data_IF_886817237530
#
_entry.id   IF_886817237530
#
_cell.length_a   1.000
_cell.length_b   1.000
_cell.length_c   1.000
_cell.angle_alpha   90.00
_cell.angle_beta   90.00
_cell.angle_gamma   90.00
#
_symmetry.space_group_name_H-M   'P 1'
#
loop_
_entity.id
_entity.type
_entity.pdbx_description
1 polymer ?
#
# COMPACT_ATOMS: atom_id res chain seq x y z
N UNK A 1 7.74 7.20 17.66
CA UNK A 1 6.37 6.46 17.77
C UNK A 1 7.09 5.76 19.06
N UNK A 2 6.06 5.94 20.04
CA UNK A 2 5.97 4.98 21.53
C UNK A 2 4.66 4.39 21.37
N UNK A 3 4.43 2.76 21.60
CA UNK A 3 3.63 1.89 22.00
C UNK A 3 2.66 1.87 21.03
N UNK A 4 3.23 1.34 19.96
CA UNK A 4 2.31 1.23 18.83
C UNK A 4 1.46 -0.26 18.30
N UNK A 5 0.70 -0.35 18.72
CA UNK A 5 0.13 -2.06 18.40
C UNK A 5 -1.12 -1.27 17.09
N UNK A 6 -0.61 -2.43 15.78
CA UNK A 6 -1.90 -2.28 14.93
C UNK A 6 -2.34 -3.87 14.41
N UNK A 7 -3.15 -4.19 14.29
CA UNK A 7 -3.50 -5.34 13.35
C UNK A 7 -3.89 -4.94 11.90
N UNK A 8 -3.53 -5.33 10.78
CA UNK A 8 -4.29 -5.69 9.76
C UNK A 8 -4.68 -7.44 9.48
N UNK A 9 -6.01 -7.19 9.35
CA UNK A 9 -6.70 -8.81 9.28
C UNK A 9 -6.20 -9.23 7.56
N UNK A 10 -6.23 -10.76 8.02
CA UNK A 10 -5.81 -11.18 6.99
C UNK A 10 -7.09 -11.13 5.76
N UNK A 11 -6.38 -10.91 4.26
CA UNK A 11 -7.32 -10.40 3.35
C UNK A 11 -8.44 -8.89 3.19
N UNK A 12 -7.55 -8.25 3.97
CA UNK A 12 -8.45 -7.24 4.42
C UNK A 12 -7.18 -5.52 4.18
N UNK A 13 -8.29 -4.31 3.64
CA UNK A 13 -7.39 -3.40 4.01
C UNK A 13 -7.73 -1.94 5.20
N UNK A 14 -6.73 -1.84 6.24
CA UNK A 14 -6.51 -1.03 7.03
C UNK A 14 -5.79 0.38 6.40
N UNK A 15 -6.55 1.44 6.11
CA UNK A 15 -6.22 2.50 6.46
C UNK A 15 -5.77 3.12 7.65
N UNK A 16 -4.31 3.66 7.34
CA UNK A 16 -3.56 4.52 8.45
C UNK A 16 -3.40 6.08 7.84
N UNK A 17 -4.32 6.84 8.99
CA UNK A 17 -4.66 8.26 8.31
C UNK A 17 -3.77 8.94 9.65
N UNK A 18 -3.46 10.59 9.65
CA UNK A 18 -3.32 11.68 10.13
C UNK A 18 -2.56 12.16 10.05
N UNK A 19 -1.94 13.24 10.57
CA UNK A 19 -1.26 14.67 9.96
C UNK A 19 0.16 13.84 9.62
N UNK A 20 0.87 15.16 8.58
CA UNK A 20 1.94 14.84 8.22
C UNK A 20 2.87 14.68 9.59
N UNK A 21 3.92 14.14 9.84
CA UNK A 21 4.84 13.70 10.85
C UNK A 21 4.35 13.05 12.08
N UNK A 22 2.99 12.53 12.16
CA UNK A 22 2.59 11.41 13.01
C UNK A 22 3.02 10.59 13.17
N UNK A 23 4.18 9.97 12.05
CA UNK A 23 4.75 8.54 12.00
C UNK A 23 4.11 7.45 11.14
N UNK A 24 3.22 7.79 10.31
CA UNK A 24 2.42 6.37 9.17
C UNK A 24 3.36 5.90 8.76
N UNK A 25 4.45 6.82 8.01
CA UNK A 25 5.34 6.14 7.37
C UNK A 25 6.48 5.35 7.58
N UNK A 26 7.07 6.31 8.71
CA UNK A 26 8.14 5.80 10.17
C UNK A 26 7.98 4.03 10.52
N UNK A 27 6.57 3.99 10.80
CA UNK A 27 5.63 2.81 11.24
C UNK A 27 5.86 1.49 9.84
N UNK A 28 5.59 2.03 8.17
CA UNK A 28 5.54 1.46 7.28
C UNK A 28 6.83 0.72 7.07
N UNK A 29 7.98 1.99 7.31
CA UNK A 29 9.26 1.35 7.23
C UNK A 29 9.90 0.81 8.27
N UNK A 30 9.43 0.60 9.58
CA UNK A 30 9.71 0.09 10.67
C UNK A 30 9.82 -1.28 10.02
N UNK A 31 7.94 -1.67 9.65
CA UNK A 31 7.44 -3.24 9.28
C UNK A 31 8.29 -4.19 8.47
N UNK A 32 8.91 -2.96 6.96
CA UNK A 32 9.82 -3.94 6.12
C UNK A 32 11.18 -3.83 6.43
N UNK A 33 11.44 -3.46 7.69
CA UNK A 33 12.93 -3.23 8.17
C UNK A 33 13.67 -2.12 7.47
N UNK A 34 13.30 -1.15 7.12
CA UNK A 34 13.80 -0.11 6.62
C UNK A 34 14.35 1.20 7.91
N UNK A 35 13.82 0.46 8.55
CA UNK A 35 13.78 1.71 9.63
C UNK A 35 14.00 1.05 11.04
N UNK A 36 14.52 1.22 11.90
CA UNK A 36 15.22 0.30 13.49
C UNK A 36 14.05 0.25 14.33
N UNK A 37 13.36 -0.78 14.95
CA UNK A 37 12.39 -1.43 16.11
C UNK A 37 13.96 -0.46 17.17
N UNK A 38 13.05 0.26 18.35
CA UNK A 38 13.40 0.75 19.06
C UNK A 38 13.23 -0.68 20.13
N UNK A 39 11.56 -0.43 20.12
CA UNK A 39 11.59 -2.20 21.08
C UNK A 39 10.15 -2.54 20.46
N UNK A 40 9.17 -3.90 20.59
CA UNK A 40 8.12 -4.20 19.97
C UNK A 40 8.75 -5.38 19.39
N UNK A 41 8.07 -5.88 18.36
CA UNK A 41 7.85 -7.13 17.39
C UNK A 41 6.99 -6.88 16.52
N UNK A 42 7.36 -7.19 15.20
CA UNK A 42 6.43 -7.26 13.82
C UNK A 42 5.81 -8.83 13.59
N UNK A 43 5.02 -9.20 13.69
CA UNK A 43 4.48 -10.56 13.31
C UNK A 43 3.50 -10.67 12.34
N UNK A 44 3.38 -11.78 11.77
CA UNK A 44 2.54 -12.53 10.52
C UNK A 44 2.38 -13.55 11.26
N UNK A 45 0.73 -13.93 11.64
CA UNK A 45 0.33 -15.18 11.84
C UNK A 45 0.82 -15.65 13.29
N UNK A 46 0.92 -14.57 13.82
CA UNK A 46 1.83 -14.92 15.56
C UNK A 46 3.20 -15.10 15.49
N UNK A 47 3.50 -15.43 14.75
CA UNK A 47 5.25 -15.75 14.28
C UNK A 47 5.97 -14.13 13.39
N UNK A 48 7.14 -14.16 14.48
CA UNK A 48 7.99 -13.20 13.94
C UNK A 48 8.38 -13.16 12.56
N UNK A 49 8.22 -11.73 12.12
CA UNK A 49 8.34 -11.44 10.49
C UNK A 49 10.22 -11.51 10.66
N UNK A 50 10.88 -12.36 9.75
CA UNK A 50 12.11 -11.83 9.42
C UNK A 50 12.52 -10.63 8.48
N UNK A 51 13.05 -9.37 9.10
CA UNK A 51 13.19 -8.06 8.94
C UNK A 51 14.48 -7.88 8.07
N UNK A 52 15.20 -9.05 7.70
CA UNK A 52 16.19 -9.09 6.57
C UNK A 52 16.40 -10.59 6.24
N UNK A 53 16.80 -10.34 4.23
CA UNK A 53 16.57 -11.53 4.14
C UNK A 53 15.85 -11.26 2.96
N UNK A 54 15.42 -12.09 1.38
CA UNK A 54 15.31 -12.02 -0.11
C UNK A 54 13.87 -12.88 0.42
N UNK A 55 13.12 -13.43 1.03
CA UNK A 55 12.30 -13.56 1.28
C UNK A 55 11.38 -12.63 2.22
N UNK A 56 11.21 -11.71 2.05
CA UNK A 56 10.30 -11.06 2.78
C UNK A 56 8.55 -11.34 2.68
N UNK A 57 7.75 -11.56 3.82
CA UNK A 57 6.48 -11.48 3.32
C UNK A 57 5.71 -10.22 3.90
N UNK A 58 6.05 -9.06 3.90
CA UNK A 58 5.58 -7.71 3.80
C UNK A 58 6.59 -6.91 2.43
N UNK A 59 5.66 -6.28 1.91
CA UNK A 59 6.20 -5.33 -0.01
C UNK A 59 5.55 -4.22 0.85
N UNK A 60 6.82 -3.21 0.82
CA UNK A 60 6.27 -1.48 0.56
C UNK A 60 6.27 -0.84 -0.76
N UNK A 61 5.06 -0.29 -0.68
CA UNK A 61 5.19 0.44 -2.57
C UNK A 61 5.37 1.97 -1.97
N UNK A 62 6.34 2.69 -2.19
CA UNK A 62 6.73 3.97 -1.77
C UNK A 62 5.63 5.03 -2.45
N UNK A 63 5.87 6.30 -1.83
CA UNK A 63 4.67 7.40 -2.23
C UNK A 63 5.42 8.04 -3.59
N UNK A 64 6.46 8.32 -4.30
CA UNK A 64 7.48 8.42 -5.06
C UNK A 64 7.97 7.12 -5.93
N UNK A 65 7.25 6.80 -6.99
CA UNK A 65 7.32 5.48 -7.95
C UNK A 65 8.65 5.52 -8.50
N UNK A 66 9.37 6.43 -8.79
CA UNK A 66 10.80 6.83 -9.14
C UNK A 66 11.68 6.46 -8.65
N UNK A 67 11.13 6.21 -7.58
CA UNK A 67 12.15 5.98 -6.21
C UNK A 67 12.71 4.56 -6.20
N UNK A 68 11.77 3.60 -6.77
CA UNK A 68 11.66 2.03 -7.24
C UNK A 68 12.38 1.57 -8.71
N UNK A 69 12.65 2.50 -9.39
CA UNK A 69 12.99 1.77 -10.66
C UNK A 69 14.37 2.99 -10.96
N UNK A 70 15.24 1.89 -11.10
CA UNK A 70 15.72 2.19 -11.64
C UNK A 70 16.08 2.80 -12.90
N UNK A 71 16.24 3.92 -13.32
CA UNK A 71 16.29 4.81 -14.83
C UNK A 71 17.18 3.99 -15.66
N UNK A 72 17.94 2.97 -15.50
CA UNK A 72 19.06 2.69 -16.63
C UNK A 72 18.82 1.01 -16.82
N UNK A 73 17.21 0.94 -15.88
CA UNK A 73 16.67 -0.75 -16.28
C UNK A 73 15.42 -1.00 -16.98
N UNK A 74 15.02 -1.55 -17.99
CA UNK A 74 13.71 -1.80 -18.95
C UNK A 74 12.90 -2.09 -17.57
N UNK A 75 11.74 -1.77 -17.50
CA UNK A 75 10.47 -2.52 -16.46
C UNK A 75 10.50 -3.76 -16.13
N UNK A 76 10.55 -4.70 -17.48
CA UNK A 76 10.60 -5.57 -17.27
C UNK A 76 11.78 -6.39 -16.66
N UNK A 77 13.00 -5.58 -16.65
CA UNK A 77 14.05 -6.07 -16.16
C UNK A 77 13.69 -6.00 -14.44
N UNK A 78 13.77 -4.59 -14.33
CA UNK A 78 13.06 -4.31 -12.74
C UNK A 78 12.12 -4.71 -12.05
N UNK A 79 11.09 -5.43 -13.09
CA UNK A 79 10.03 -6.62 -12.34
C UNK A 79 10.82 -7.39 -11.96
N UNK A 80 11.75 -8.20 -13.00
CA UNK A 80 12.02 -9.60 -13.16
C UNK A 80 13.00 -9.64 -11.56
N UNK A 81 13.43 -9.16 -11.00
CA UNK A 81 14.17 -9.02 -9.83
C UNK A 81 13.50 -9.28 -8.69
N UNK A 82 12.43 -8.71 -8.49
CA UNK A 82 11.53 -9.32 -7.54
C UNK A 82 10.60 -10.46 -7.35
N UNK A 83 10.53 -11.02 -8.85
CA UNK A 83 10.12 -12.85 -9.18
C UNK A 83 11.11 -13.34 -8.48
N UNK A 84 10.64 -14.65 -7.70
CA UNK A 84 11.31 -15.68 -7.61
C UNK A 84 11.70 -16.40 -8.28
N UNK A 85 13.08 -16.92 -8.23
CA UNK A 85 13.45 -17.94 -9.15
C UNK A 85 12.99 -19.02 -9.35
N UNK A 86 12.24 -19.63 -7.87
CA UNK A 86 11.51 -21.06 -7.87
C UNK A 86 10.51 -20.63 -6.94
N UNK A 87 8.93 -21.71 -7.30
CA UNK A 87 7.98 -21.14 -6.69
C UNK A 87 8.22 -21.88 -5.52
N UNK A 88 7.67 -21.16 -4.23
CA UNK A 88 7.89 -21.64 -2.70
C UNK A 88 7.04 -22.53 -2.59
N UNK A 89 5.96 -23.17 -3.07
CA UNK A 89 5.24 -23.97 -2.95
C UNK A 89 5.89 -25.09 -3.53
N UNK A 90 5.88 -24.88 -4.91
CA UNK A 90 6.01 -26.17 -6.00
C UNK A 90 7.88 -26.91 -5.80
N UNK A 91 8.65 -25.41 -5.56
CA UNK A 91 9.89 -25.59 -5.91
C UNK A 91 10.52 -25.98 -7.37
N UNK A 92 9.26 -25.71 -8.06
CA UNK A 92 9.59 -25.53 -9.46
C UNK A 92 10.18 -24.00 -9.94
N UNK A 93 10.85 -24.16 -10.93
CA UNK A 93 11.59 -23.16 -11.64
C UNK A 93 10.53 -22.13 -12.23
N UNK A 94 10.38 -20.77 -11.93
CA UNK A 94 9.71 -19.70 -12.61
C UNK A 94 9.81 -19.19 -13.74
N UNK A 95 9.34 -19.05 -14.71
CA UNK A 95 9.32 -18.50 -16.34
C UNK A 95 8.86 -16.75 -15.66
N UNK A 96 10.47 -15.62 -15.86
CA UNK A 96 10.10 -14.53 -15.02
C UNK A 96 9.65 -13.91 -16.32
N UNK A 97 9.89 -13.84 -17.52
CA UNK A 97 9.33 -13.29 -18.50
C UNK A 97 7.55 -13.51 -18.35
N UNK A 98 7.51 -14.74 -18.35
CA UNK A 98 5.65 -15.08 -18.48
C UNK A 98 5.34 -13.99 -17.16
N UNK A 99 5.78 -14.60 -15.86
CA UNK A 99 5.50 -13.89 -14.94
C UNK A 99 5.46 -12.19 -15.03
N UNK A 100 6.78 -11.33 -15.34
CA UNK A 100 6.15 -10.03 -15.63
C UNK A 100 5.05 -9.64 -16.60
N UNK A 101 4.71 -10.35 -17.47
CA UNK A 101 3.60 -10.02 -18.62
C UNK A 101 2.60 -10.42 -17.83
N UNK A 102 2.30 -11.15 -16.70
CA UNK A 102 1.08 -11.72 -16.11
C UNK A 102 0.92 -10.34 -15.14
N UNK A 103 1.98 -10.49 -14.45
CA UNK A 103 2.21 -8.90 -13.28
C UNK A 103 1.84 -7.35 -14.05
N UNK A 104 2.10 -7.13 -15.32
CA UNK A 104 1.39 -5.98 -15.76
C UNK A 104 0.23 -6.36 -16.24
N UNK A 105 -0.53 -7.28 -16.75
CA UNK A 105 -1.55 -7.44 -17.30
C UNK A 105 -2.49 -7.17 -16.02
N UNK A 106 -2.31 -7.35 -14.63
CA UNK A 106 -2.71 -7.72 -13.12
C UNK A 106 -2.85 -6.05 -12.80
N UNK A 107 -2.27 -5.34 -13.48
CA UNK A 107 -2.15 -3.86 -12.87
C UNK A 107 -2.56 -3.34 -14.62
N UNK A 108 -3.15 -3.79 -15.37
CA UNK A 108 -3.75 -3.35 -16.58
C UNK A 108 -3.11 -2.20 -17.33
N UNK A 109 -1.75 -2.78 -17.79
CA UNK A 109 -0.96 -2.36 -17.95
C UNK A 109 -0.69 -3.52 -19.48
N UNK A 110 -0.29 -2.54 -20.24
CA UNK A 110 0.42 -3.63 -21.94
C UNK A 110 1.36 -4.19 -21.18
N UNK A 111 1.82 -5.89 -21.93
CA UNK A 111 2.82 -6.34 -21.73
C UNK A 111 4.37 -6.08 -22.31
N UNK A 112 3.87 -5.29 -23.86
CA UNK A 112 4.54 -4.37 -24.59
C UNK A 112 5.76 -3.80 -23.58
N UNK A 113 5.16 -2.66 -22.42
CA UNK A 113 5.93 -1.87 -21.52
C UNK A 113 6.91 -2.49 -20.64
N UNK A 114 7.00 -3.88 -20.81
CA UNK A 114 7.97 -4.40 -20.30
C UNK A 114 9.76 -4.19 -20.89
N UNK A 115 9.56 -3.65 -22.24
CA UNK A 115 10.85 -2.98 -22.77
C UNK A 115 10.98 -1.91 -22.46
N UNK A 116 10.13 -1.18 -22.22
CA UNK A 116 10.07 0.91 -22.14
C UNK A 116 11.17 0.75 -20.75
N UNK A 117 11.41 2.12 -21.08
CA UNK A 117 12.34 2.47 -20.12
C UNK A 117 11.47 3.37 -18.94
N UNK A 118 11.45 4.00 -17.52
CA UNK A 118 10.92 4.43 -16.80
C UNK A 118 10.61 5.86 -17.13
N UNK A 119 11.95 6.93 -17.76
CA UNK A 119 11.19 7.84 -18.38
C UNK A 119 10.46 7.80 -19.54
N UNK A 120 9.94 6.96 -20.12
CA UNK A 120 8.97 6.52 -21.50
C UNK A 120 7.63 6.74 -20.62
N UNK A 121 7.28 6.70 -19.31
CA UNK A 121 6.42 5.84 -18.59
C UNK A 121 5.30 7.38 -17.87
N UNK A 122 3.88 7.25 -17.93
CA UNK A 122 3.25 8.55 -17.09
C UNK A 122 3.73 8.04 -15.91
N UNK A 123 3.19 8.36 -14.90
CA UNK A 123 3.13 9.38 -13.28
C UNK A 123 2.43 8.16 -13.01
N UNK A 124 0.82 7.85 -13.64
CA UNK A 124 -0.21 6.82 -13.19
C UNK A 124 0.55 5.01 -13.58
N UNK A 125 1.65 4.97 -14.76
CA UNK A 125 2.24 4.40 -15.10
C UNK A 125 3.29 3.54 -14.51
N UNK A 126 3.93 4.27 -13.62
CA UNK A 126 5.13 4.37 -13.11
C UNK A 126 4.64 3.78 -11.51
N UNK A 127 3.12 4.73 -11.07
CA UNK A 127 2.60 4.08 -10.18
C UNK A 127 2.06 2.60 -10.11
N UNK A 128 1.27 1.77 -11.15
CA UNK A 128 1.28 0.76 -11.01
C UNK A 128 2.00 -0.68 -11.54
N UNK A 129 3.35 -0.06 -11.88
CA UNK A 129 4.62 -0.79 -12.19
C UNK A 129 5.19 -1.24 -10.43
N UNK A 130 5.26 0.33 -9.77
CA UNK A 130 5.58 -0.12 -8.39
C UNK A 130 4.90 -0.96 -7.83
N UNK A 131 4.10 -1.53 -7.63
CA UNK A 131 2.39 -1.69 -7.42
C UNK A 131 3.16 -3.78 -7.50
N UNK A 132 2.71 -3.15 -9.06
CA UNK A 132 3.49 -4.94 -9.79
C UNK A 132 4.79 -5.20 -9.28
N UNK A 133 5.57 -4.71 -9.14
CA UNK A 133 6.72 -5.14 -8.35
C UNK A 133 6.99 -5.47 -7.18
N UNK A 134 5.76 -4.61 -6.17
CA UNK A 134 5.93 -5.46 -4.71
C UNK A 134 5.12 -6.97 -5.27
N UNK A 135 3.89 -7.11 -5.68
CA UNK A 135 2.91 -8.40 -5.63
C UNK A 135 4.44 -9.36 -6.29
N UNK A 136 5.15 -8.65 -7.48
CA UNK A 136 6.03 -9.87 -7.95
C UNK A 136 6.53 -10.84 -6.99
N UNK A 137 6.85 -10.03 -5.80
CA UNK A 137 7.56 -10.49 -4.76
C UNK A 137 6.54 -11.87 -4.01
N UNK A 138 5.32 -11.98 -4.28
CA UNK A 138 4.24 -12.72 -3.63
C UNK A 138 4.09 -12.39 -2.20
N UNK A 139 4.24 -11.42 -1.78
CA UNK A 139 3.72 -10.89 -0.31
C UNK A 139 2.62 -11.25 0.48
N UNK A 140 2.76 -11.49 1.35
CA UNK A 140 1.47 -11.78 2.53
C UNK A 140 0.76 -10.65 2.81
N UNK A 141 1.65 -9.49 2.55
CA UNK A 141 1.13 -8.11 3.32
C UNK A 141 1.28 -6.69 2.24
N UNK A 142 0.87 -6.01 1.40
CA UNK A 142 1.56 -4.93 1.07
C UNK A 142 1.17 -3.47 1.73
N UNK A 143 2.32 -2.85 2.33
CA UNK A 143 2.28 -1.33 2.29
C UNK A 143 1.96 -0.50 1.70
N UNK A 144 0.77 0.38 1.28
CA UNK A 144 1.14 1.48 0.43
C UNK A 144 1.14 2.69 0.90
N UNK A 145 2.26 3.44 0.97
CA UNK A 145 2.62 4.45 1.64
C UNK A 145 2.12 5.56 0.61
N UNK A 146 1.47 6.60 0.83
CA UNK A 146 1.16 7.49 0.13
C UNK A 146 1.02 7.60 -0.89
N UNK A 147 0.51 6.29 -2.14
CA UNK A 147 0.84 6.19 -3.24
C UNK A 147 0.05 6.82 -4.40
N UNK A 148 -0.97 7.59 -3.90
CA UNK A 148 -1.81 8.78 -4.99
C UNK A 148 -1.58 9.73 -4.94
N UNK A 149 -0.44 10.13 -3.55
CA UNK A 149 -0.99 11.68 -3.83
C UNK A 149 -0.17 12.47 -4.31
N UNK A 150 0.68 11.89 -5.24
CA UNK A 150 1.53 12.57 -6.55
C UNK A 150 0.63 12.55 -7.90
N UNK A 151 -0.60 11.91 -8.12
CA UNK A 151 -1.39 12.09 -8.96
C UNK A 151 -3.04 12.43 -9.12
N UNK A 152 -2.51 12.75 -10.45
CA UNK A 152 -4.23 14.00 -10.87
C UNK A 152 -5.51 13.03 -10.04
N UNK A 153 -6.46 13.38 -10.00
CA UNK A 153 -8.15 13.06 -9.38
C UNK A 153 -8.25 11.85 -10.20
N UNK A 154 -8.48 12.19 -11.96
CA UNK A 154 -8.81 11.08 -12.36
C UNK A 154 -7.85 9.79 -12.33
N UNK A 155 -6.58 10.20 -12.15
CA UNK A 155 -5.28 8.53 -12.32
C UNK A 155 -5.75 8.07 -10.97
N UNK A 156 -6.01 9.43 -9.89
CA UNK A 156 -6.38 8.23 -8.51
C UNK A 156 -7.20 7.40 -8.29
N UNK A 157 -8.43 7.85 -8.84
CA UNK A 157 -9.38 7.06 -8.81
C UNK A 157 -9.20 5.65 -9.71
N UNK A 158 -8.38 5.22 -10.69
CA UNK A 158 -8.15 4.51 -11.33
C UNK A 158 -7.20 3.65 -10.77
N UNK A 159 -6.16 4.01 -10.22
CA UNK A 159 -5.43 3.49 -8.99
C UNK A 159 -5.97 3.01 -8.22
N UNK A 160 -7.04 3.66 -7.32
CA UNK A 160 -7.84 3.02 -6.03
C UNK A 160 -8.85 2.04 -6.27
N UNK A 161 -9.43 1.99 -7.60
CA UNK A 161 -10.39 0.75 -8.47
C UNK A 161 -9.21 -0.51 -8.44
N UNK A 162 -8.24 -0.32 -9.25
CA UNK A 162 -7.14 -1.00 -9.42
C UNK A 162 -6.72 -1.68 -7.84
N UNK A 163 -6.09 -1.47 -6.78
CA UNK A 163 -5.98 -1.76 -5.42
C UNK A 163 -7.20 -2.26 -4.62
N UNK A 164 -8.61 -1.81 -5.23
CA UNK A 164 -9.56 -2.72 -4.99
C UNK A 164 -9.45 -4.36 -5.17
N UNK A 165 -9.44 -4.19 -7.06
CA UNK A 165 -9.78 -5.72 -7.55
C UNK A 165 -8.64 -6.49 -7.13
N UNK A 166 -7.71 -6.03 -7.12
CA UNK A 166 -6.11 -6.62 -6.89
C UNK A 166 -6.48 -6.80 -5.29
N UNK A 167 -6.81 -6.66 -3.99
CA UNK A 167 -7.17 -7.03 -2.79
C UNK A 167 -8.42 -7.92 -3.05
N UNK A 168 -9.54 -8.08 -4.02
CA UNK A 168 -10.34 -9.10 -3.99
C UNK A 168 -10.02 -10.53 -4.83
N UNK A 169 -9.03 -10.21 -5.99
CA UNK A 169 -8.22 -11.43 -6.70
C UNK A 169 -7.39 -11.97 -6.06
N UNK A 170 -6.64 -11.27 -5.16
CA UNK A 170 -5.40 -12.00 -4.85
C UNK A 170 -5.65 -12.46 -3.24
N UNK A 171 -6.75 -11.69 -2.67
CA UNK A 171 -6.93 -12.18 -1.48
C UNK A 171 -6.01 -11.40 -0.41
N UNK A 172 -4.94 -10.31 -1.04
CA UNK A 172 -3.92 -9.89 0.15
C UNK A 172 -4.49 -8.43 0.95
N UNK A 173 -3.38 -8.55 2.09
CA UNK A 173 -3.87 -7.83 2.88
C UNK A 173 -2.97 -6.53 2.60
N UNK A 174 -3.48 -5.58 2.95
CA UNK A 174 -2.50 -4.17 2.56
C UNK A 174 -2.70 -2.98 3.83
N UNK A 175 -1.77 -2.52 4.44
CA UNK A 175 -1.64 -1.41 4.75
C UNK A 175 -1.57 0.19 4.14
N UNK A 176 -3.11 0.49 4.05
CA UNK A 176 -3.23 1.99 3.24
C UNK A 176 -3.49 2.90 4.22
N UNK A 177 -1.47 3.56 3.79
CA UNK A 177 -0.97 4.89 4.66
C UNK A 177 -2.10 6.21 3.54
N UNK A 178 -2.39 7.11 3.79
CA UNK A 178 -2.70 8.26 3.38
C UNK A 178 -2.90 9.16 4.53
N UNK A 179 -2.33 10.54 3.98
CA UNK A 179 -3.26 12.07 4.57
C UNK A 179 -4.44 12.18 4.30
N UNK A 180 -5.13 11.46 3.30
CA UNK A 180 -6.30 12.16 2.83
C UNK A 180 -7.57 10.77 3.49
N UNK A 181 -7.92 11.27 3.68
CA UNK A 181 -9.19 10.32 4.66
C UNK A 181 -10.48 10.21 4.12
N UNK A 182 -10.57 11.05 2.73
CA UNK A 182 -11.59 10.69 1.65
C UNK A 182 -11.19 9.36 0.39
N UNK A 183 -9.82 9.15 0.92
CA UNK A 183 -9.17 8.04 0.13
C UNK A 183 -9.18 7.00 0.65
N UNK A 184 -8.94 6.91 1.77
CA UNK A 184 -8.79 6.06 2.75
C UNK A 184 -10.46 5.57 2.77
N UNK A 185 -11.44 6.10 3.22
CA UNK A 185 -12.87 5.91 2.66
C UNK A 185 -13.12 4.85 1.72
N UNK A 186 -12.66 5.26 0.49
CA UNK A 186 -12.90 4.21 -0.18
C UNK A 186 -12.33 3.06 -0.61
N UNK A 187 -11.50 2.83 -0.25
CA UNK A 187 -10.67 1.10 -0.02
C UNK A 187 -10.77 0.63 1.44
N UNK A 188 -10.39 0.77 2.09
CA UNK A 188 -10.20 0.39 3.80
C UNK A 188 -11.59 0.11 4.27
N UNK A 189 -11.27 -1.03 5.22
CA UNK A 189 -12.25 -1.77 5.62
C UNK A 189 -12.09 -1.44 6.77
N UNK A 190 -11.20 -1.17 7.70
CA UNK A 190 -11.06 -0.55 8.77
C UNK A 190 -9.65 0.81 8.31
N UNK A 191 -10.21 1.84 10.01
CA UNK A 191 -9.35 2.84 9.66
C UNK A 191 -8.73 2.67 11.17
N UNK A 192 -7.17 2.83 11.70
CA UNK A 192 -6.43 3.76 12.57
C UNK A 192 -6.44 5.14 12.03
N UNK A 193 -6.12 5.65 13.14
CA UNK A 193 -5.93 7.64 13.59
C UNK A 193 -4.90 7.23 14.07
N UNK A 194 -3.90 7.90 13.70
CA UNK A 194 -2.41 8.13 14.32
C UNK A 194 -1.83 9.77 14.22
N UNK A 195 -1.81 10.03 15.43
CA UNK A 195 -1.74 11.04 15.97
C UNK A 195 -0.48 11.50 16.93
N UNK A 196 0.67 12.25 16.42
CA UNK A 196 1.63 12.16 16.78
C UNK A 196 2.33 10.79 17.72
N UNK A 197 2.79 10.15 17.19
CA UNK A 197 3.21 8.57 17.18
C UNK A 197 2.21 7.38 18.07
N UNK A 198 1.11 7.51 18.06
CA UNK A 198 0.39 6.72 18.62
C UNK A 198 -0.88 6.67 17.97
N UNK A 199 -1.65 5.57 18.15
CA UNK A 199 -3.11 5.21 16.97
C UNK A 199 -3.81 5.54 18.29
N UNK A 200 -4.30 6.35 18.26
CA UNK A 200 -5.67 7.24 19.11
C UNK A 200 -6.99 6.61 19.04
N UNK A 201 -6.98 6.21 17.33
CA UNK A 201 -8.38 5.54 17.16
C UNK A 201 -8.36 4.48 16.09
N UNK A 202 -8.93 3.35 16.27
CA UNK A 202 -8.70 2.07 15.69
C UNK A 202 -10.51 1.44 15.31
N UNK A 203 -10.87 1.13 13.90
CA UNK A 203 -12.54 0.27 14.30
C UNK A 203 -12.46 0.30 12.60
N UNK A 204 -13.88 -0.13 12.37
CA UNK A 204 -14.69 -0.16 11.32
C UNK A 204 -14.41 1.33 10.33
N UNK A 205 -14.19 0.82 9.38
CA UNK A 205 -14.48 2.83 8.31
C UNK A 205 -15.68 3.18 8.21
N UNK A 206 -16.58 2.59 8.80
CA UNK A 206 -18.08 3.58 8.61
C UNK A 206 -18.38 3.96 9.83
N UNK A 207 -17.89 3.35 10.83
CA UNK A 207 -17.85 3.86 12.14
C UNK A 207 -16.91 5.19 12.27
N UNK A 208 -15.35 5.03 12.20
CA UNK A 208 -14.49 6.18 12.44
C UNK A 208 -15.36 7.34 11.50
N UNK A 209 -15.98 7.09 10.61
CA UNK A 209 -16.04 8.06 9.56
C UNK A 209 -17.68 8.75 9.89
N UNK A 210 -18.69 7.85 11.17
CA UNK A 210 -19.77 8.93 11.44
C UNK A 210 -19.64 9.04 12.68
N UNK A 211 -18.68 8.42 13.69
CA UNK A 211 -19.10 8.51 15.09
C UNK A 211 -17.93 8.55 15.63
N UNK A 212 -17.05 9.27 15.29
CA UNK A 212 -15.57 9.17 15.71
C UNK A 212 -15.53 9.69 17.32
N UNK A 213 -14.52 9.23 17.87
CA UNK A 213 -14.70 8.81 19.85
C UNK A 213 -13.79 10.08 20.08
N UNK A 214 -12.52 10.30 19.10
CA UNK A 214 -11.65 11.19 19.59
C UNK A 214 -11.62 12.42 19.05
N UNK A 215 -11.38 13.39 20.17
CA UNK A 215 -11.48 14.89 19.56
C UNK A 215 -10.87 15.15 17.59
N UNK A 216 -9.40 14.26 17.79
CA UNK A 216 -8.49 14.90 16.92
C UNK A 216 -8.73 14.29 15.96
N UNK A 217 -9.74 12.94 15.65
CA UNK A 217 -10.12 12.36 14.41
C UNK A 217 -11.48 13.47 14.15
N UNK A 218 -12.44 13.99 14.99
CA UNK A 218 -13.09 15.09 14.62
C UNK A 218 -12.49 15.92 13.78
N UNK A 219 -11.38 16.59 14.34
CA UNK A 219 -11.18 17.67 14.01
C UNK A 219 -10.55 17.06 12.35
N UNK A 220 -9.84 16.12 12.20
CA UNK A 220 -9.61 15.33 10.54
C UNK A 220 -10.71 15.56 10.24
N UNK A 221 -11.94 14.88 10.18
CA UNK A 221 -12.58 14.97 9.43
C UNK A 221 -13.61 16.18 9.11
N UNK A 222 -13.53 16.97 9.83
CA UNK A 222 -13.99 18.33 9.75
C UNK A 222 -13.47 18.85 9.27
N UNK A 223 -12.20 18.63 8.92
CA UNK A 223 -11.09 19.32 7.62
C UNK A 223 -11.42 18.93 6.09
N UNK A 224 -12.31 18.01 6.22
CA UNK A 224 -12.59 17.62 4.69
C UNK A 224 -13.16 18.10 3.94
N UNK A 225 -13.37 19.01 2.52
CA UNK A 225 -14.56 19.89 2.03
C UNK A 225 -15.12 19.24 1.66
N UNK A 226 -16.55 19.60 2.35
CA UNK A 226 -17.75 19.31 1.63
C UNK A 226 -18.50 18.26 0.77
N UNK A 227 -17.51 18.94 -0.44
CA UNK A 227 -17.56 18.61 -1.50
C UNK A 227 -17.27 17.34 -2.16
N UNK A 228 -16.66 16.57 -1.34
CA UNK A 228 -16.24 15.16 -1.43
C UNK A 228 -17.14 14.29 -0.42
N UNK A 229 -18.28 14.75 0.38
CA UNK A 229 -18.66 13.64 1.38
C UNK A 229 -20.23 13.58 0.57
N UNK A 230 -20.71 12.62 -0.01
CA UNK A 230 -22.20 12.08 -0.92
C UNK A 230 -23.20 12.16 0.00
N UNK A 231 -22.83 12.07 1.62
CA UNK A 231 -23.69 11.55 2.47
C UNK A 231 -24.45 12.76 3.12
N UNK A 232 -23.91 14.42 2.70
CA UNK A 232 -24.52 15.32 3.10
C UNK A 232 -25.50 16.28 1.72
N UNK A 233 -25.77 15.02 0.84
CA UNK A 233 -26.76 16.05 -0.62
C UNK A 233 -28.16 15.68 -0.50
N UNK A 234 -28.26 14.70 0.94
CA UNK A 234 -29.96 14.00 0.90
C UNK A 234 -30.66 14.87 2.14
N UNK A 235 -30.03 16.07 2.01
CA UNK A 235 -30.75 17.48 3.32
C UNK A 235 -31.66 17.97 2.62
#
# INVERSE_FOLDING_TARGET
>A
MDDVSLTVPSGEIVGLVGESGSGKSTLGRAAVGLAPLSAGRILLDDEPVPLRGRDRPIQMVFQDPSSCLDPRMTVGASMAETVPRRDRTTGATVNRAKEVARLLDLVELDADLAAAYPSQLSGGQRQRIGLARALGARPDVVIADEITSALDVSVQGTVLNLIRDLQRELSISMLFISHNLAVVRYVASSIAVMYRGHIVEYGPAEEILTNPQQPYTQELLAAIPDSVDPTRRAS
#
